data_IF_876429799257
#
_entry.id   IF_876429799257
#
_cell.length_a   1.000
_cell.length_b   1.000
_cell.length_c   1.000
_cell.angle_alpha   90.00
_cell.angle_beta   90.00
_cell.angle_gamma   90.00
#
_symmetry.space_group_name_H-M   'P 1'
#
loop_
_entity.id
_entity.type
_entity.pdbx_description
1 polymer ?
#
# COMPACT_ATOMS: atom_id res chain seq x y z
N UNK A 1 9.50 1.51 -51.44
CA UNK A 1 8.11 2.09 -51.08
C UNK A 1 7.29 0.50 -50.97
N UNK A 2 7.40 0.02 -50.09
CA UNK A 2 6.52 -1.27 -49.51
C UNK A 2 5.61 -0.68 -49.98
N UNK A 3 5.03 -1.43 -51.06
CA UNK A 3 3.25 -1.97 -51.49
C UNK A 3 2.49 -2.91 -50.06
N UNK A 4 1.65 -2.59 -49.41
CA UNK A 4 1.27 -2.77 -48.52
C UNK A 4 0.50 -3.42 -49.27
N UNK A 5 0.04 -4.78 -49.65
CA UNK A 5 -0.96 -5.77 -49.95
C UNK A 5 -2.17 -5.41 -49.92
N UNK A 6 -3.08 -4.44 -50.78
CA UNK A 6 -4.35 -4.54 -50.51
C UNK A 6 -5.65 -5.79 -49.94
N UNK A 7 -5.12 -6.72 -49.86
CA UNK A 7 -6.05 -8.24 -49.44
C UNK A 7 -5.80 -8.08 -47.63
N UNK A 8 -4.66 -6.94 -47.06
CA UNK A 8 -4.47 -7.49 -45.53
C UNK A 8 -5.66 -7.07 -44.90
N UNK A 9 -6.38 -7.44 -44.26
CA UNK A 9 -7.46 -7.03 -43.38
C UNK A 9 -6.61 -5.57 -42.54
N UNK A 10 -7.81 -4.45 -42.50
CA UNK A 10 -6.98 -3.69 -41.03
C UNK A 10 -6.57 -4.39 -40.11
N UNK A 11 -5.62 -4.77 -40.03
CA UNK A 11 -5.14 -5.00 -38.29
C UNK A 11 -5.09 -3.69 -37.41
N UNK A 12 -5.42 -3.96 -35.93
CA UNK A 12 -5.49 -2.69 -35.45
C UNK A 12 -3.64 -3.21 -35.16
N UNK A 13 -3.49 -1.85 -35.09
CA UNK A 13 -2.08 -1.74 -34.70
C UNK A 13 -2.09 -1.28 -33.33
N UNK A 14 -1.97 -2.05 -32.60
CA UNK A 14 -1.47 -2.10 -30.94
C UNK A 14 -0.37 -2.20 -30.44
N UNK A 15 -0.27 -0.64 -30.27
CA UNK A 15 1.34 0.14 -29.73
C UNK A 15 1.90 -0.63 -28.52
N UNK A 16 0.71 -0.94 -27.87
CA UNK A 16 0.88 -1.49 -26.20
C UNK A 16 -0.09 -2.30 -25.72
N UNK A 17 0.43 -3.43 -25.34
CA UNK A 17 -0.78 -4.26 -24.43
C UNK A 17 -0.62 -4.67 -23.46
N UNK A 18 -1.19 -3.70 -22.36
CA UNK A 18 -0.99 -4.30 -20.68
C UNK A 18 -2.55 -5.75 -20.03
N UNK A 19 -1.89 -6.00 -19.57
CA UNK A 19 -3.22 -6.94 -18.58
C UNK A 19 -3.02 -7.34 -17.13
N UNK A 20 -3.97 -7.13 -16.45
CA UNK A 20 -3.60 -7.60 -15.03
C UNK A 20 -3.85 -9.16 -14.89
N UNK A 21 -2.79 -9.40 -14.27
CA UNK A 21 -2.40 -11.10 -14.46
C UNK A 21 -3.20 -11.89 -13.52
N UNK A 22 -2.87 -10.95 -11.78
CA UNK A 22 -3.04 -11.18 -10.42
C UNK A 22 -4.22 -12.04 -10.91
N UNK A 23 -5.47 -11.90 -10.92
CA UNK A 23 -6.46 -12.36 -11.17
C UNK A 23 -6.98 -13.65 -11.73
N UNK A 24 -6.01 -14.45 -12.48
CA UNK A 24 -6.09 -15.30 -13.70
C UNK A 24 -5.59 -16.66 -12.98
N UNK A 25 -6.48 -17.62 -13.56
CA UNK A 25 -6.24 -18.74 -12.68
C UNK A 25 -4.93 -19.74 -13.27
N UNK A 26 -4.13 -19.10 -14.13
CA UNK A 26 -3.26 -20.37 -15.08
C UNK A 26 -2.46 -19.37 -16.63
N UNK A 27 -1.46 -20.11 -16.89
CA UNK A 27 -0.39 -19.31 -18.26
C UNK A 27 -2.20 -19.22 -19.59
N UNK A 28 -2.61 -20.39 -19.51
CA UNK A 28 -3.52 -20.77 -20.47
C UNK A 28 -4.51 -19.23 -20.40
N UNK A 29 -5.19 -19.01 -19.39
CA UNK A 29 -5.94 -18.12 -19.00
C UNK A 29 -5.72 -16.59 -19.06
N UNK A 30 -4.22 -16.66 -18.68
CA UNK A 30 -3.50 -14.94 -19.01
C UNK A 30 -3.18 -14.99 -20.53
N UNK A 31 -3.05 -16.55 -21.38
CA UNK A 31 -2.87 -16.57 -22.86
C UNK A 31 -3.47 -16.05 -23.40
N UNK A 32 -5.22 -16.57 -23.08
CA UNK A 32 -6.04 -16.25 -23.57
C UNK A 32 -7.02 -14.80 -23.24
N UNK A 33 -6.52 -14.26 -22.02
CA UNK A 33 -7.12 -12.64 -21.91
C UNK A 33 -6.39 -11.80 -22.67
N UNK A 34 -4.99 -11.91 -23.16
CA UNK A 34 -4.46 -11.51 -23.89
C UNK A 34 -4.90 -11.70 -25.63
N UNK A 35 -5.01 -12.43 -25.68
CA UNK A 35 -6.10 -12.82 -26.98
C UNK A 35 -7.01 -11.61 -27.18
N UNK A 36 -7.87 -11.77 -26.10
CA UNK A 36 -9.18 -11.58 -26.15
C UNK A 36 -9.21 -10.00 -25.84
N UNK A 37 -8.05 -9.76 -25.51
CA UNK A 37 -8.23 -8.35 -25.42
C UNK A 37 -7.60 -7.42 -26.41
N UNK A 38 -6.48 -8.26 -27.84
CA UNK A 38 -5.95 -7.62 -28.64
C UNK A 38 -6.77 -7.93 -29.74
N UNK A 39 -8.14 -8.95 -30.20
CA UNK A 39 -8.84 -9.41 -31.07
C UNK A 39 -10.20 -9.64 -30.66
N UNK A 40 -10.86 -8.87 -29.71
CA UNK A 40 -11.94 -8.98 -29.20
C UNK A 40 -12.76 -10.63 -29.53
N UNK A 41 -11.72 -11.47 -29.91
CA UNK A 41 -12.49 -12.44 -30.68
C UNK A 41 -12.84 -13.62 -29.21
N UNK A 42 -14.06 -13.94 -28.99
CA UNK A 42 -14.42 -15.05 -27.64
C UNK A 42 -14.07 -16.42 -28.18
N UNK A 43 -14.12 -17.01 -26.63
CA UNK A 43 -13.26 -18.10 -26.68
C UNK A 43 -12.86 -19.13 -28.02
N UNK A 44 -11.25 -19.03 -28.13
CA UNK A 44 -10.69 -20.46 -29.08
C UNK A 44 -10.56 -21.23 -29.01
N UNK A 45 -11.70 -22.05 -29.63
CA UNK A 45 -12.05 -23.50 -29.13
C UNK A 45 -10.51 -24.32 -29.98
N UNK A 46 -9.98 -25.20 -28.97
CA UNK A 46 -8.97 -26.12 -30.21
C UNK A 46 -8.17 -26.24 -30.41
N UNK A 47 -7.01 -27.31 -29.96
CA UNK A 47 -6.11 -27.97 -30.64
C UNK A 47 -4.96 -27.31 -30.97
N UNK A 48 -4.68 -25.96 -30.95
CA UNK A 48 -3.58 -25.50 -31.23
C UNK A 48 -2.86 -25.12 -29.54
N UNK A 49 -1.59 -25.45 -29.50
CA UNK A 49 -0.82 -24.86 -28.23
C UNK A 49 -1.13 -23.10 -28.35
N UNK A 50 -1.74 -22.94 -26.82
CA UNK A 50 -2.67 -20.98 -26.65
C UNK A 50 -1.21 -20.46 -26.94
N UNK A 51 0.10 -20.64 -26.57
CA UNK A 51 0.99 -19.87 -26.43
C UNK A 51 1.16 -18.87 -27.82
N UNK A 52 1.04 -20.61 -29.00
CA UNK A 52 1.63 -20.17 -30.07
C UNK A 52 0.97 -19.39 -30.84
N UNK A 53 -0.42 -19.66 -30.65
CA UNK A 53 -1.44 -18.87 -31.55
C UNK A 53 -1.82 -17.51 -31.19
N UNK A 54 -1.22 -17.34 -29.56
CA UNK A 54 -1.16 -15.70 -28.63
C UNK A 54 -0.15 -15.09 -29.29
N UNK A 55 0.98 -15.49 -30.37
CA UNK A 55 2.59 -15.72 -30.37
C UNK A 55 2.03 -15.15 -32.05
N UNK A 56 1.67 -15.48 -32.62
CA UNK A 56 0.86 -15.53 -33.88
C UNK A 56 0.16 -13.90 -34.14
N UNK A 57 -0.69 -13.96 -33.17
CA UNK A 57 -2.10 -12.64 -33.27
C UNK A 57 -1.11 -11.68 -32.95
N UNK A 58 -0.30 -11.41 -31.80
CA UNK A 58 0.50 -10.14 -31.61
C UNK A 58 0.92 -10.07 -32.42
N UNK A 59 1.81 -11.07 -33.05
CA UNK A 59 2.78 -10.15 -34.15
C UNK A 59 1.89 -10.05 -35.47
N UNK A 60 0.62 -10.39 -35.72
CA UNK A 60 0.18 -10.04 -36.82
C UNK A 60 -0.43 -8.73 -36.50
N UNK A 61 -0.62 -8.34 -35.27
CA UNK A 61 -1.65 -6.98 -34.50
C UNK A 61 -0.15 -5.81 -34.35
N UNK A 62 1.13 -6.12 -34.89
CA UNK A 62 1.96 -4.86 -35.11
C UNK A 62 2.23 -4.70 -33.61
N UNK A 63 1.73 -5.91 -32.08
CA UNK A 63 2.29 -5.00 -31.08
C UNK A 63 3.66 -5.54 -30.96
N UNK A 64 4.21 -4.04 -30.40
CA UNK A 64 5.68 -3.97 -29.92
C UNK A 64 6.02 -4.42 -28.39
N UNK A 65 4.85 -4.63 -27.69
CA UNK A 65 5.32 -4.59 -26.13
C UNK A 65 4.14 -5.12 -25.50
N UNK A 66 4.78 -6.20 -24.44
CA UNK A 66 3.72 -6.68 -23.25
C UNK A 66 3.92 -6.19 -22.05
N UNK A 67 3.18 -5.48 -21.20
CA UNK A 67 3.08 -5.50 -20.25
C UNK A 67 2.16 -6.78 -19.21
N UNK A 68 2.92 -7.04 -18.20
CA UNK A 68 2.73 -7.51 -17.24
C UNK A 68 2.25 -7.26 -16.03
N UNK A 69 1.32 -6.72 -15.46
CA UNK A 69 1.16 -6.12 -13.99
C UNK A 69 0.56 -6.89 -12.92
N UNK A 70 0.87 -7.00 -10.99
CA UNK A 70 -0.03 -7.94 -10.19
C UNK A 70 0.19 -9.10 -10.30
N UNK A 71 1.41 -9.60 -11.04
CA UNK A 71 2.02 -11.49 -11.19
C UNK A 71 2.03 -12.06 -9.96
N UNK A 72 2.61 -11.08 -8.54
CA UNK A 72 2.82 -11.72 -7.30
C UNK A 72 1.40 -12.09 -7.06
N UNK A 73 0.01 -11.90 -7.19
CA UNK A 73 -1.09 -12.34 -6.76
C UNK A 73 -2.04 -13.40 -7.05
N UNK A 74 -0.90 -13.77 -8.32
CA UNK A 74 -1.90 -15.22 -9.22
C UNK A 74 -1.72 -16.54 -8.05
N UNK A 75 -0.87 -16.12 -7.35
CA UNK A 75 -0.96 -17.30 -6.17
C UNK A 75 -0.60 -17.32 -4.67
N UNK A 76 -2.06 -17.53 -3.52
CA UNK A 76 -1.56 -17.19 -2.63
C UNK A 76 -0.82 -18.22 -1.73
N UNK A 77 -0.33 -19.23 -1.94
CA UNK A 77 0.60 -20.26 -1.18
C UNK A 77 1.96 -20.52 -1.90
N UNK A 78 2.62 -21.98 -1.64
CA UNK A 78 3.79 -22.38 -1.77
C UNK A 78 4.06 -22.58 -3.33
N UNK A 79 3.25 -23.23 -3.98
CA UNK A 79 2.84 -23.62 -5.48
C UNK A 79 2.76 -21.83 -6.24
N UNK A 80 2.34 -21.04 -5.61
CA UNK A 80 2.37 -19.96 -6.51
C UNK A 80 3.46 -19.47 -6.91
N UNK A 81 4.88 -19.97 -6.14
CA UNK A 81 6.02 -19.14 -7.60
C UNK A 81 6.16 -20.53 -8.53
N UNK A 82 5.93 -21.32 -8.34
CA UNK A 82 5.84 -22.07 -9.49
C UNK A 82 5.10 -21.78 -10.52
N UNK A 83 3.37 -21.32 -10.52
CA UNK A 83 2.65 -20.86 -11.00
C UNK A 83 3.07 -19.90 -11.85
N UNK A 84 3.17 -18.73 -10.89
CA UNK A 84 3.96 -17.42 -11.65
C UNK A 84 5.40 -17.72 -12.47
N UNK A 85 6.31 -18.59 -12.13
CA UNK A 85 7.27 -18.87 -12.90
C UNK A 85 6.83 -19.37 -14.29
N UNK A 86 6.10 -20.38 -14.33
CA UNK A 86 5.39 -21.25 -15.59
C UNK A 86 4.60 -20.05 -16.51
N UNK A 87 4.24 -18.93 -15.41
CA UNK A 87 2.91 -17.72 -16.38
C UNK A 87 4.21 -16.88 -17.09
N UNK A 88 4.85 -16.48 -16.40
CA UNK A 88 6.12 -15.54 -16.74
C UNK A 88 6.93 -16.28 -18.44
N UNK A 89 7.17 -17.56 -18.00
CA UNK A 89 8.25 -18.36 -19.17
C UNK A 89 7.41 -18.58 -20.32
N UNK A 90 5.89 -18.55 -19.83
CA UNK A 90 4.82 -18.45 -21.55
C UNK A 90 4.70 -17.22 -22.00
N UNK A 91 4.60 -16.31 -21.16
CA UNK A 91 5.27 -14.86 -21.71
C UNK A 91 6.05 -14.64 -22.43
N UNK A 92 7.13 -14.93 -22.14
CA UNK A 92 8.49 -14.83 -22.56
C UNK A 92 8.63 -15.52 -23.59
N UNK A 93 7.83 -16.64 -24.31
CA UNK A 93 7.45 -17.61 -25.66
C UNK A 93 7.03 -17.10 -26.40
N UNK A 94 5.89 -16.13 -26.24
CA UNK A 94 5.76 -14.76 -27.27
C UNK A 94 6.45 -14.16 -28.21
N UNK A 95 7.69 -13.81 -28.02
CA UNK A 95 8.96 -13.57 -28.49
C UNK A 95 8.41 -12.19 -29.36
N UNK A 96 7.80 -11.51 -28.00
CA UNK A 96 7.63 -10.06 -27.75
C UNK A 96 8.03 -9.12 -26.63
N UNK A 97 8.90 -8.34 -26.65
CA UNK A 97 9.60 -7.70 -26.07
C UNK A 97 8.45 -7.32 -24.41
N UNK A 98 8.84 -7.97 -23.46
CA UNK A 98 7.58 -8.22 -22.83
C UNK A 98 8.69 -7.52 -20.75
N UNK A 99 7.88 -6.61 -19.77
CA UNK A 99 8.19 -6.56 -18.99
C UNK A 99 7.10 -6.71 -18.05
N UNK A 100 7.73 -7.10 -16.54
CA UNK A 100 6.91 -7.38 -15.29
C UNK A 100 7.10 -6.28 -14.11
N UNK A 101 5.84 -5.82 -13.96
CA UNK A 101 6.00 -5.19 -12.47
C UNK A 101 5.75 -6.13 -10.91
N UNK A 102 6.30 -5.68 -10.36
CA UNK A 102 6.09 -6.44 -9.09
C UNK A 102 7.18 -6.15 -7.89
N UNK A 103 6.73 -6.33 -6.60
CA UNK A 103 7.04 -6.17 -5.08
C UNK A 103 8.41 -7.01 -5.04
N UNK A 104 9.10 -6.65 -4.50
CA UNK A 104 10.77 -7.21 -3.85
C UNK A 104 10.46 -8.75 -3.47
N UNK A 105 8.62 -8.72 -2.73
CA UNK A 105 8.64 -10.07 -2.41
C UNK A 105 8.35 -11.24 -3.95
N UNK A 106 7.92 -10.51 -4.98
CA UNK A 106 8.09 -11.29 -6.25
C UNK A 106 9.66 -11.78 -7.11
N UNK A 107 10.94 -11.00 -6.22
CA UNK A 107 11.67 -10.74 -7.16
C UNK A 107 12.67 -11.86 -6.28
N UNK A 108 12.64 -11.74 -5.03
CA UNK A 108 12.97 -13.13 -4.38
C UNK A 108 12.65 -14.31 -3.99
N UNK A 109 11.14 -14.55 -4.86
CA UNK A 109 10.67 -15.95 -5.06
C UNK A 109 11.52 -16.15 -6.29
N UNK A 110 11.81 -15.42 -7.27
CA UNK A 110 11.79 -15.02 -8.67
C UNK A 110 13.87 -15.97 -8.13
N UNK A 111 14.37 -15.49 -7.76
CA UNK A 111 15.98 -15.61 -7.34
C UNK A 111 16.23 -16.63 -6.89
N UNK A 112 14.75 -17.33 -6.51
CA UNK A 112 15.22 -18.62 -5.54
C UNK A 112 15.00 -19.87 -6.97
N UNK A 113 14.94 -19.87 -7.60
CA UNK A 113 14.27 -20.69 -9.06
C UNK A 113 16.15 -20.98 -9.81
N UNK A 114 15.77 -22.18 -10.21
CA UNK A 114 16.73 -22.49 -11.15
C UNK A 114 17.19 -21.43 -11.87
N UNK A 115 18.46 -21.68 -11.81
CA UNK A 115 19.42 -20.56 -13.08
C UNK A 115 18.84 -20.13 -14.66
N UNK A 116 18.58 -21.24 -15.41
CA UNK A 116 17.78 -21.13 -16.45
C UNK A 116 16.63 -20.33 -16.41
N UNK A 117 15.44 -20.67 -15.44
CA UNK A 117 14.35 -19.44 -15.03
C UNK A 117 15.13 -18.06 -14.57
N UNK A 118 16.26 -18.50 -13.74
CA UNK A 118 16.40 -16.97 -13.19
C UNK A 118 16.85 -16.23 -14.45
N UNK A 119 17.90 -16.69 -15.34
CA UNK A 119 18.43 -15.98 -16.87
C UNK A 119 17.17 -15.45 -17.66
N UNK A 120 16.10 -16.40 -18.27
CA UNK A 120 15.03 -15.46 -18.66
C UNK A 120 14.18 -15.18 -18.18
N UNK A 121 13.94 -14.20 -17.15
CA UNK A 121 13.07 -13.94 -16.61
C UNK A 121 13.98 -12.62 -15.31
N UNK A 122 15.34 -12.46 -15.02
CA UNK A 122 15.51 -11.42 -14.12
C UNK A 122 17.17 -11.09 -14.70
N UNK A 123 16.85 -11.23 -16.48
CA UNK A 123 18.41 -10.75 -16.78
C UNK A 123 18.10 -9.03 -16.36
N UNK A 124 17.42 -8.18 -16.65
CA UNK A 124 17.61 -7.22 -16.44
C UNK A 124 16.95 -6.28 -15.63
N UNK A 125 17.01 -6.62 -14.56
CA UNK A 125 15.85 -5.78 -13.49
C UNK A 125 16.26 -4.39 -13.32
N UNK A 126 14.75 -3.69 -13.66
CA UNK A 126 15.16 -2.35 -12.93
C UNK A 126 14.71 -1.88 -11.93
N UNK A 127 15.16 -1.75 -11.14
CA UNK A 127 14.71 -1.04 -9.56
C UNK A 127 14.48 0.05 -9.22
N UNK A 128 13.11 0.28 -8.64
CA UNK A 128 12.73 1.86 -8.04
C UNK A 128 12.78 1.60 -6.94
N UNK A 129 13.97 2.72 -6.74
CA UNK A 129 14.14 3.39 -4.70
C UNK A 129 13.08 4.05 -4.53
N UNK A 130 12.84 4.60 -3.55
CA UNK A 130 12.16 5.28 -2.89
C UNK A 130 12.40 6.75 -3.20
N UNK A 131 12.35 7.88 -3.00
CA UNK A 131 12.95 9.53 -3.46
C UNK A 131 13.72 9.34 -1.93
N UNK A 132 14.46 10.67 -2.21
CA UNK A 132 14.82 11.30 -0.80
C UNK A 132 14.33 12.52 -0.42
N UNK A 133 13.82 13.04 0.42
CA UNK A 133 13.34 14.05 0.88
C UNK A 133 13.40 15.28 0.29
N UNK A 134 14.84 15.41 -0.23
CA UNK A 134 15.13 16.97 -0.65
C UNK A 134 15.53 16.57 -2.64
N UNK A 135 14.52 15.26 -2.85
CA UNK A 135 14.73 15.23 -4.55
C UNK A 135 13.37 16.13 -4.88
N UNK A 136 13.75 16.34 -6.29
CA UNK A 136 12.91 17.38 -7.20
C UNK A 136 11.35 16.47 -7.28
N UNK A 137 11.78 15.26 -7.21
CA UNK A 137 10.75 14.48 -7.32
C UNK A 137 9.60 14.41 -6.41
N UNK A 138 10.27 14.01 -4.85
CA UNK A 138 9.75 14.01 -3.95
C UNK A 138 8.60 15.59 -3.71
N UNK A 139 9.37 17.01 -3.47
CA UNK A 139 9.15 18.35 -3.97
C UNK A 139 7.84 18.42 -4.28
N UNK A 140 7.83 17.89 -6.16
CA UNK A 140 6.97 17.99 -7.04
C UNK A 140 5.75 17.17 -6.94
N UNK A 141 5.84 16.05 -6.18
CA UNK A 141 4.90 14.90 -5.68
C UNK A 141 4.44 15.78 -4.71
N UNK A 142 4.73 16.13 -3.69
CA UNK A 142 4.03 17.16 -2.37
C UNK A 142 3.35 18.25 -3.11
N UNK A 143 3.68 18.98 -3.95
CA UNK A 143 3.56 19.74 -4.76
C UNK A 143 2.20 19.42 -5.66
N UNK A 144 1.76 18.84 -6.06
CA UNK A 144 0.58 18.28 -6.98
C UNK A 144 -0.16 18.16 -5.53
N UNK A 145 -0.34 17.27 -4.57
CA UNK A 145 -0.48 16.54 -3.86
C UNK A 145 -1.22 18.06 -3.36
N UNK A 146 -0.82 19.24 -3.03
CA UNK A 146 -0.99 20.02 -2.40
C UNK A 146 -2.21 20.79 -2.97
N UNK A 147 -1.62 20.64 -4.57
CA UNK A 147 -3.11 21.39 -5.53
C UNK A 147 -4.30 20.79 -5.23
N UNK A 148 -4.60 19.66 -4.95
CA UNK A 148 -5.32 18.66 -5.10
C UNK A 148 -6.44 18.63 -3.83
N UNK A 149 -5.37 18.49 -2.40
CA UNK A 149 -5.70 19.02 -1.23
C UNK A 149 -6.05 20.52 -0.10
N UNK A 150 -5.66 21.00 -1.28
CA UNK A 150 -5.77 22.72 -0.92
C UNK A 150 -6.95 23.26 -0.26
N UNK A 151 -8.31 22.67 -0.01
CA UNK A 151 -9.49 23.17 0.27
C UNK A 151 -9.63 22.40 2.19
N UNK A 152 -8.52 20.64 1.45
CA UNK A 152 -8.79 20.10 2.88
C UNK A 152 -7.54 20.29 3.84
N UNK A 153 -6.31 20.76 3.50
CA UNK A 153 -5.89 21.06 4.21
C UNK A 153 -5.63 22.72 4.78
N UNK A 154 -4.98 22.48 6.30
CA UNK A 154 -4.88 23.77 7.28
C UNK A 154 -3.50 24.05 6.84
N UNK A 155 -2.76 23.57 6.61
CA UNK A 155 -0.77 23.45 6.55
C UNK A 155 0.01 23.16 4.74
N UNK A 156 0.55 23.74 4.82
CA UNK A 156 1.62 23.36 3.48
C UNK A 156 2.11 22.04 3.61
N UNK A 157 2.28 21.11 2.44
CA UNK A 157 2.72 19.98 2.77
C UNK A 157 4.06 19.80 2.68
N UNK A 158 4.82 20.86 1.85
CA UNK A 158 6.07 21.27 1.45
C UNK A 158 6.55 21.79 2.65
N UNK A 159 6.27 22.58 3.64
CA UNK A 159 6.45 23.02 5.17
C UNK A 159 7.23 21.86 5.76
N UNK A 160 6.45 20.76 5.53
CA UNK A 160 6.55 19.39 6.58
C UNK A 160 7.27 18.57 5.77
N UNK A 161 8.09 18.30 4.23
CA UNK A 161 8.30 17.69 3.60
C UNK A 161 9.28 16.40 4.18
N UNK A 162 9.98 16.78 5.60
CA UNK A 162 10.71 15.71 5.90
C UNK A 162 10.22 15.37 7.12
N UNK A 163 9.65 15.52 7.98
CA UNK A 163 8.62 14.77 8.58
C UNK A 163 7.90 13.99 8.15
N UNK A 164 7.21 14.28 6.55
CA UNK A 164 6.32 13.52 6.10
C UNK A 164 6.84 12.49 5.32
N UNK A 165 8.04 12.56 5.00
CA UNK A 165 9.05 11.78 4.60
C UNK A 165 9.47 10.74 5.03
N UNK A 166 9.82 11.21 6.79
CA UNK A 166 9.93 10.55 8.20
C UNK A 166 8.82 9.46 8.82
N UNK A 167 7.39 10.03 8.39
CA UNK A 167 6.36 9.50 8.51
C UNK A 167 5.91 8.24 7.48
N UNK A 168 6.51 8.31 6.55
CA UNK A 168 6.29 7.39 5.35
C UNK A 168 7.35 6.23 4.98
N UNK A 169 8.50 6.89 5.30
CA UNK A 169 10.11 6.17 5.20
C UNK A 169 9.83 6.64 3.53
N UNK A 170 9.53 7.72 2.58
CA UNK A 170 9.64 8.01 1.34
C UNK A 170 8.87 6.90 0.29
N UNK A 171 7.87 6.39 1.00
CA UNK A 171 6.92 5.45 0.53
C UNK A 171 5.56 5.99 -0.04
N UNK A 172 5.65 6.06 -1.27
CA UNK A 172 4.13 6.91 -1.69
C UNK A 172 3.01 6.25 -1.42
N UNK A 173 2.70 5.03 -1.56
CA UNK A 173 1.35 4.64 -1.20
C UNK A 173 1.23 4.81 0.53
N UNK A 174 2.03 4.72 1.46
CA UNK A 174 1.99 5.04 2.55
C UNK A 174 1.57 6.18 3.35
N UNK A 175 2.32 7.26 2.11
CA UNK A 175 2.51 8.37 2.39
C UNK A 175 0.36 8.88 1.98
N UNK A 176 0.43 8.66 0.78
CA UNK A 176 -1.77 8.43 0.75
C UNK A 176 -2.05 7.90 2.25
N UNK A 177 -1.90 6.71 2.20
CA UNK A 177 -2.70 6.24 3.40
C UNK A 177 -2.35 7.25 4.79
N UNK A 178 -1.61 7.84 5.28
CA UNK A 178 -1.59 8.16 6.19
C UNK A 178 -2.41 9.67 5.85
N UNK A 179 -2.13 10.54 4.91
CA UNK A 179 -3.44 11.43 4.37
C UNK A 179 -4.59 11.31 4.39
N UNK A 180 -5.12 10.15 4.02
CA UNK A 180 -6.76 9.81 4.01
C UNK A 180 -7.05 9.26 5.37
N UNK A 181 -5.95 8.61 5.74
CA UNK A 181 -6.16 8.52 7.41
C UNK A 181 -6.55 9.31 8.47
N UNK A 182 -5.62 10.39 7.97
CA UNK A 182 -5.86 11.81 8.30
C UNK A 182 -6.61 12.95 8.05
N UNK A 183 -7.69 12.43 6.99
CA UNK A 183 -8.62 13.06 6.44
C UNK A 183 -9.94 12.59 7.54
N UNK A 184 -9.24 10.75 7.75
CA UNK A 184 -11.35 10.42 7.96
C UNK A 184 -10.91 10.97 9.72
N UNK A 185 -9.68 11.16 10.33
CA UNK A 185 -9.71 11.10 11.62
C UNK A 185 -10.92 12.62 11.80
N UNK A 186 -9.64 14.06 10.92
CA UNK A 186 -10.59 15.02 11.27
C UNK A 186 -12.13 15.13 11.02
N UNK A 187 -12.58 14.14 9.77
CA UNK A 187 -14.37 14.23 10.04
C UNK A 187 -14.70 13.41 11.07
N UNK A 188 -14.27 12.52 10.95
CA UNK A 188 -14.62 12.04 12.69
C UNK A 188 -14.64 12.89 13.90
N UNK A 189 -14.07 14.06 13.73
CA UNK A 189 -14.10 14.60 14.94
C UNK A 189 -15.26 16.22 14.47
N UNK A 190 -15.49 16.22 13.29
CA UNK A 190 -16.45 17.20 13.46
C UNK A 190 -15.26 18.46 12.37
N UNK A 191 -13.98 18.11 12.16
CA UNK A 191 -13.71 19.25 11.19
C UNK A 191 -13.56 19.57 9.52
N UNK A 192 -13.91 20.59 9.56
CA UNK A 192 -13.53 21.09 8.02
C UNK A 192 -12.53 20.81 7.68
N UNK A 193 -11.23 20.66 7.73
CA UNK A 193 -9.74 21.27 7.12
C UNK A 193 -9.16 19.79 8.39
N UNK A 194 -7.99 19.54 7.49
CA UNK A 194 -6.86 18.48 8.48
C UNK A 194 -5.74 19.59 8.45
N UNK A 195 -5.18 19.36 10.20
CA UNK A 195 -4.27 19.77 10.50
C UNK A 195 -3.05 19.10 11.20
N UNK A 196 -2.67 19.55 10.99
CA UNK A 196 -0.88 18.88 11.20
C UNK A 196 -1.13 17.62 12.49
N UNK A 197 -1.88 17.93 13.52
CA UNK A 197 -2.09 17.17 14.84
C UNK A 197 -2.99 15.98 14.05
N UNK A 198 -3.92 16.24 13.63
CA UNK A 198 -4.48 15.15 12.61
C UNK A 198 -3.61 14.17 11.77
N UNK A 199 -2.82 14.33 11.32
CA UNK A 199 -1.51 13.25 10.50
C UNK A 199 -0.54 12.96 11.73
N UNK A 200 0.14 13.13 13.01
CA UNK A 200 0.04 12.91 13.93
C UNK A 200 -0.53 11.66 14.96
N UNK A 201 -1.99 11.98 14.72
CA UNK A 201 -3.05 11.07 15.42
C UNK A 201 -3.02 9.97 13.93
N UNK A 202 -2.97 10.35 13.28
CA UNK A 202 -3.07 9.23 12.01
C UNK A 202 -2.09 8.06 12.28
N UNK A 203 -0.63 8.96 11.90
CA UNK A 203 0.29 7.70 12.25
C UNK A 203 0.13 7.30 13.38
N UNK A 204 -0.39 7.80 15.09
CA UNK A 204 -0.79 6.95 15.83
C UNK A 204 -1.72 5.93 16.24
N UNK A 205 -2.70 5.93 15.21
CA UNK A 205 -4.05 5.54 14.80
C UNK A 205 -3.41 3.90 14.72
N UNK A 206 -4.56 2.92 15.21
CA UNK A 206 -4.65 1.98 14.93
C UNK A 206 -4.87 1.55 13.56
N UNK A 207 -5.45 2.43 12.66
CA UNK A 207 -5.87 1.91 11.53
C UNK A 207 -4.63 2.22 10.49
N UNK A 208 -3.50 2.95 11.02
CA UNK A 208 -1.87 3.06 10.24
C UNK A 208 -0.90 1.87 11.01
N UNK A 209 -1.57 1.23 11.97
CA UNK A 209 -0.47 0.45 12.60
C UNK A 209 0.45 -0.60 11.66
N UNK A 210 -0.12 -0.95 10.65
CA UNK A 210 0.91 -1.91 9.79
C UNK A 210 1.61 -1.05 9.40
N UNK A 211 1.08 -0.37 8.58
CA UNK A 211 1.80 0.81 7.64
C UNK A 211 3.12 0.92 8.49
N UNK A 212 2.82 1.40 9.53
CA UNK A 212 3.85 1.76 11.23
C UNK A 212 4.90 0.98 11.45
N UNK A 213 4.51 -0.18 11.51
CA UNK A 213 5.35 -1.44 12.07
C UNK A 213 6.05 -1.64 10.91
N UNK A 214 6.07 -1.50 9.18
CA UNK A 214 6.84 -1.84 8.33
C UNK A 214 7.82 -0.46 8.00
N UNK A 215 7.19 1.03 8.07
CA UNK A 215 8.23 1.87 8.57
C UNK A 215 9.29 2.35 9.60
N UNK A 216 8.61 1.51 10.40
CA UNK A 216 9.90 1.70 11.83
C UNK A 216 10.61 0.43 11.56
N UNK A 217 10.50 -0.33 11.19
CA UNK A 217 11.28 -1.75 10.68
C UNK A 217 12.57 -1.14 9.44
N UNK A 218 12.03 -1.01 8.60
CA UNK A 218 12.69 0.28 7.67
C UNK A 218 13.98 0.81 8.51
N UNK A 219 13.44 1.87 9.42
CA UNK A 219 14.39 2.89 9.77
C UNK A 219 15.09 1.99 10.97
N UNK A 220 14.61 0.99 11.85
CA UNK A 220 15.43 0.59 12.48
C UNK A 220 16.56 -0.37 11.75
N UNK A 221 16.27 -0.81 10.68
CA UNK A 221 16.87 -1.80 10.13
C UNK A 221 18.25 -1.06 9.30
N UNK A 222 17.95 0.22 9.16
CA UNK A 222 19.10 1.26 8.59
C UNK A 222 20.06 1.11 9.80
N UNK A 223 19.79 1.76 10.68
CA UNK A 223 20.24 2.17 12.25
C UNK A 223 21.39 1.22 12.67
N UNK A 224 20.53 -0.22 12.91
CA UNK A 224 21.34 -1.48 13.68
C UNK A 224 21.80 -1.94 12.75
N UNK A 225 21.33 -2.35 11.47
CA UNK A 225 21.42 -3.86 11.05
C UNK A 225 19.81 -4.62 11.71
N UNK A 226 19.91 -5.80 10.76
CA UNK A 226 19.05 -7.05 11.34
C UNK A 226 18.47 -7.84 9.92
N UNK A 227 16.76 -8.29 10.51
CA UNK A 227 16.50 -9.15 9.50
C UNK A 227 15.24 -8.47 9.10
N UNK A 228 15.15 -7.47 8.03
CA UNK A 228 13.84 -6.95 6.95
C UNK A 228 13.47 -8.24 6.78
N UNK A 229 12.37 -7.90 6.47
CA UNK A 229 10.81 -8.86 5.80
C UNK A 229 11.57 -8.67 4.42
N UNK A 230 11.31 -9.41 3.87
CA UNK A 230 12.19 -10.28 2.40
C UNK A 230 11.38 -8.90 1.24
N UNK A 231 10.04 -8.86 1.80
CA UNK A 231 8.89 -7.55 0.92
C UNK A 231 9.57 -6.10 0.95
N UNK A 232 10.51 -5.90 1.96
CA UNK A 232 11.23 -4.46 2.46
C UNK A 232 12.17 -4.34 1.64
N UNK A 233 12.98 -5.90 1.14
CA UNK A 233 14.47 -5.88 1.15
C UNK A 233 14.41 -6.31 -0.09
N UNK A 234 15.52 -5.60 -0.84
CA UNK A 234 16.04 -5.78 -2.35
C UNK A 234 16.49 -6.82 -2.49
N UNK A 235 16.32 -7.67 -3.59
CA UNK A 235 16.45 -8.87 -3.67
C UNK A 235 17.89 -9.15 -4.70
N UNK A 236 18.15 -7.47 -5.07
CA UNK A 236 18.85 -7.81 -6.23
C UNK A 236 20.15 -7.22 -5.95
N UNK A 237 21.26 -7.71 -6.53
CA UNK A 237 22.83 -6.86 -6.37
C UNK A 237 23.30 -6.16 -7.45
N UNK A 238 24.33 -5.18 -7.11
CA UNK A 238 25.13 -4.60 -8.52
C UNK A 238 25.41 -3.05 -7.44
N UNK A 239 26.45 -2.44 -8.25
CA UNK A 239 26.95 -1.36 -7.53
C UNK A 239 26.39 0.16 -7.40
N UNK A 240 25.55 -0.30 -8.66
CA UNK A 240 24.51 0.99 -8.60
C UNK A 240 23.66 1.23 -7.45
N UNK A 241 22.80 -0.38 -7.63
CA UNK A 241 21.68 -0.59 -6.58
C UNK A 241 22.04 -0.45 -5.35
N UNK A 242 23.37 -0.63 -4.84
CA UNK A 242 24.04 -0.70 -3.68
C UNK A 242 23.96 0.56 -2.98
N UNK A 243 24.01 1.25 -4.15
CA UNK A 243 24.64 3.01 -3.90
C UNK A 243 23.17 3.37 -3.57
N UNK A 244 22.47 3.54 -4.68
CA UNK A 244 21.11 4.06 -4.36
C UNK A 244 20.49 3.50 -2.94
N UNK A 245 20.35 2.16 -2.39
CA UNK A 245 20.41 1.40 -1.49
C UNK A 245 20.90 2.77 -0.12
N UNK A 246 22.34 2.40 0.04
CA UNK A 246 23.10 3.34 0.52
C UNK A 246 22.50 4.73 1.12
N UNK A 247 22.42 5.45 0.00
CA UNK A 247 21.24 6.93 -0.28
C UNK A 247 20.14 7.01 0.54
N UNK A 248 19.71 6.10 0.35
CA UNK A 248 18.26 5.56 1.11
C UNK A 248 18.15 5.47 2.20
N UNK A 249 19.43 4.59 2.62
CA UNK A 249 19.88 4.20 4.53
C UNK A 249 20.14 5.30 4.86
N UNK A 250 20.85 5.70 4.36
CA UNK A 250 21.71 7.17 4.97
C UNK A 250 20.53 7.96 5.38
N UNK A 251 19.28 8.03 4.51
CA UNK A 251 18.41 9.13 5.19
C UNK A 251 17.37 8.59 6.08
N UNK A 252 17.48 7.33 6.22
CA UNK A 252 16.48 6.48 7.24
C UNK A 252 17.49 6.63 8.12
N UNK A 253 18.71 6.67 8.34
CA UNK A 253 19.48 6.65 9.80
C UNK A 253 19.49 8.35 10.07
N UNK A 254 19.74 9.57 9.49
CA UNK A 254 18.94 10.37 10.30
C UNK A 254 17.82 10.75 10.30
N UNK A 255 16.72 10.14 10.17
CA UNK A 255 15.42 9.91 10.34
C UNK A 255 15.19 9.37 11.78
N UNK A 256 16.13 8.38 11.80
CA UNK A 256 16.20 7.55 13.44
C UNK A 256 16.97 8.47 13.96
N UNK A 257 18.39 8.98 13.82
CA UNK A 257 18.98 10.23 14.73
C UNK A 257 18.10 11.56 15.67
N UNK A 258 17.74 11.91 14.42
CA UNK A 258 16.28 12.39 14.98
C UNK A 258 15.54 12.54 15.69
N UNK A 259 14.81 11.47 15.69
CA UNK A 259 13.85 10.61 16.53
C UNK A 259 14.66 10.12 18.14
N UNK A 260 15.61 9.60 17.74
CA UNK A 260 16.39 9.57 19.32
C UNK A 260 16.97 11.15 19.78
N UNK A 261 17.42 11.87 18.97
CA UNK A 261 17.97 13.09 19.86
C UNK A 261 16.25 13.84 20.39
N UNK A 262 15.24 13.63 20.25
CA UNK A 262 13.79 14.31 20.65
C UNK A 262 14.05 13.34 21.56
N UNK A 263 13.48 11.87 21.52
CA UNK A 263 13.61 11.11 22.86
C UNK A 263 14.42 11.30 24.03
N UNK A 264 15.72 11.88 23.69
CA UNK A 264 17.03 12.22 24.69
C UNK A 264 16.70 12.77 24.83
N UNK A 265 16.08 14.86 24.86
CA UNK A 265 15.82 15.35 25.26
C UNK A 265 14.45 15.44 26.15
N UNK A 266 13.43 14.73 25.42
CA UNK A 266 12.48 14.47 26.50
C UNK A 266 12.24 13.81 27.49
N UNK A 267 13.70 12.34 27.69
CA UNK A 267 14.27 12.26 28.86
C UNK A 267 14.81 12.82 29.47
N UNK A 268 15.55 13.51 29.23
CA UNK A 268 16.53 14.78 30.08
C UNK A 268 15.92 15.79 30.73
N UNK A 269 14.71 16.34 29.95
CA UNK A 269 13.49 17.30 30.92
C UNK A 269 12.60 16.95 31.85
N UNK A 270 12.81 18.04 33.21
CA UNK A 270 12.51 17.73 34.45
C UNK A 270 10.71 17.83 33.76
N UNK A 271 10.40 17.17 35.82
CA UNK A 271 9.23 17.06 35.40
C UNK A 271 8.05 18.62 35.58
N UNK A 272 8.85 19.50 35.47
CA UNK A 272 7.87 20.64 35.09
C UNK A 272 7.90 21.14 33.73
N UNK A 273 8.74 20.71 32.75
CA UNK A 273 9.27 21.28 31.40
C UNK A 273 8.24 20.31 30.52
N UNK A 274 8.36 18.85 31.49
CA UNK A 274 7.61 17.30 30.72
C UNK A 274 5.98 18.36 30.97
N UNK A 275 5.15 18.92 31.97
CA UNK A 275 4.19 19.08 32.26
C UNK A 275 3.80 20.51 31.22
N UNK A 276 4.58 21.12 31.49
CA UNK A 276 4.20 22.36 30.26
C UNK A 276 4.27 21.85 28.95
N UNK A 277 5.06 21.03 28.52
CA UNK A 277 5.01 20.91 26.97
C UNK A 277 3.68 19.60 26.35
N UNK A 278 3.46 18.98 27.66
CA UNK A 278 1.84 18.28 27.35
C UNK A 278 0.93 19.26 27.74
N UNK A 279 1.08 20.90 28.11
CA UNK A 279 -0.31 21.62 27.95
C UNK A 279 -0.20 22.00 27.02
N UNK A 280 1.09 22.15 26.35
CA UNK A 280 1.15 23.04 25.22
C UNK A 280 0.61 22.05 23.95
N UNK A 281 1.45 20.84 24.26
CA UNK A 281 0.49 19.76 22.90
C UNK A 281 -0.83 19.70 23.75
N UNK A 282 -1.64 19.56 24.55
CA UNK A 282 -3.15 19.71 24.75
C UNK A 282 -4.17 21.00 24.64
N UNK A 283 -3.06 22.05 24.43
CA UNK A 283 -3.75 23.34 23.51
C UNK A 283 -3.97 23.37 22.75
N UNK A 284 -3.11 22.99 21.72
CA UNK A 284 -2.76 22.63 20.34
C UNK A 284 -3.68 21.34 19.61
N UNK A 285 -4.43 20.83 20.33
CA UNK A 285 -5.54 20.24 19.90
C UNK A 285 -6.75 20.98 20.09
N UNK A 286 -7.65 20.99 18.86
CA UNK A 286 -8.79 21.10 18.41
C UNK A 286 -10.12 20.58 19.30
N UNK A 287 -10.38 21.47 20.30
CA UNK A 287 -10.98 20.96 21.12
C UNK A 287 -12.45 20.29 20.98
N UNK A 288 -12.22 18.43 21.53
CA UNK A 288 -13.16 17.83 21.78
C UNK A 288 -14.19 18.14 21.90
N UNK A 289 -15.66 18.43 21.24
CA UNK A 289 -16.91 18.28 21.85
C UNK A 289 -16.96 17.13 22.86
N UNK A 290 -17.01 17.83 24.24
CA UNK A 290 -16.95 17.11 25.94
C UNK A 290 -17.65 15.53 25.43
N UNK A 291 -16.87 14.18 25.53
CA UNK A 291 -17.39 13.28 25.68
C UNK A 291 -18.68 13.25 26.03
N UNK A 292 -19.86 12.81 25.83
CA UNK A 292 -20.93 12.43 26.20
C UNK A 292 -20.79 12.08 27.83
N UNK A 293 -21.43 12.46 28.36
CA UNK A 293 -21.32 12.14 30.07
C UNK A 293 -21.94 10.32 29.84
N UNK A 294 -20.94 9.51 30.35
CA UNK A 294 -21.32 7.75 29.86
C UNK A 294 -21.55 7.99 31.52
N UNK A 295 -23.20 8.34 32.14
CA UNK A 295 -23.77 7.93 32.94
C UNK A 295 -23.16 6.63 33.22
N UNK A 296 -22.67 6.57 34.42
CA UNK A 296 -22.37 5.04 35.12
C UNK A 296 -23.47 4.30 35.25
N UNK A 297 -24.67 3.29 34.65
CA UNK A 297 -25.20 2.82 35.16
C UNK A 297 -25.20 2.22 36.53
N UNK A 298 -25.77 2.29 37.70
CA UNK A 298 -25.71 1.41 38.79
C UNK A 298 -25.80 -0.26 38.39
N UNK A 299 -24.59 -0.52 39.10
CA UNK A 299 -24.22 -1.72 39.06
C UNK A 299 -25.68 -2.49 39.32
N UNK A 300 -26.58 -3.43 38.48
CA UNK A 300 -27.71 -4.00 40.06
C UNK A 300 -27.24 -5.17 40.94
N UNK A 301 -26.71 -5.00 42.20
CA UNK A 301 -26.55 -6.45 42.96
C UNK A 301 -27.68 -7.54 42.32
N UNK A 302 -26.66 -8.83 41.97
CA UNK A 302 -27.17 -10.10 42.06
C UNK A 302 -27.98 -10.56 43.06
N UNK A 303 -29.15 -10.49 42.87
CA UNK A 303 -30.07 -11.36 43.81
C UNK A 303 -29.68 -12.71 44.28
N UNK A 304 -29.74 -12.89 45.93
CA UNK A 304 -28.92 -13.81 46.15
C UNK A 304 -30.61 -14.93 46.94
N UNK A 305 -31.69 -14.20 46.22
CA UNK A 305 -32.89 -14.88 47.53
C UNK A 305 -33.87 -15.09 45.88
N UNK A 306 -34.52 -16.27 46.68
CA UNK A 306 -35.47 -16.70 44.81
C UNK A 306 -36.66 -15.86 44.87
N UNK A 307 -36.93 -15.07 45.84
CA UNK A 307 -37.81 -14.20 45.69
C UNK A 307 -37.06 -12.74 45.06
N UNK A 308 -36.28 -12.34 45.61
CA UNK A 308 -35.58 -11.35 44.74
C UNK A 308 -35.28 -11.62 43.32
N UNK A 309 -35.01 -13.21 42.71
CA UNK A 309 -35.19 -12.95 41.39
C UNK A 309 -36.64 -13.06 40.57
N UNK A 310 -37.99 -13.50 41.04
CA UNK A 310 -39.22 -12.97 41.14
C UNK A 310 -39.19 -11.35 41.13
N UNK A 311 -39.06 -10.97 41.15
CA UNK A 311 -39.23 -9.36 41.82
C UNK A 311 -38.08 -8.49 40.88
N UNK A 312 -37.14 -9.00 40.21
CA UNK A 312 -36.44 -8.50 39.11
C UNK A 312 -36.79 -9.08 37.29
N UNK A 313 -37.67 -10.44 38.17
CA UNK A 313 -38.16 -10.76 36.37
C UNK A 313 -39.71 -10.08 36.36
N UNK A 314 -40.09 -9.32 37.28
CA UNK A 314 -41.62 -8.62 37.17
C UNK A 314 -40.97 -7.02 36.86
N UNK A 315 -39.88 -6.87 37.55
CA UNK A 315 -39.19 -5.31 36.85
C UNK A 315 -38.73 -5.48 35.24
N UNK A 316 -38.24 -6.67 34.96
CA UNK A 316 -37.84 -6.64 33.28
C UNK A 316 -38.93 -6.54 32.75
N UNK A 317 -40.05 -7.32 32.52
CA UNK A 317 -40.77 -7.91 32.09
C UNK A 317 -42.11 -6.06 31.98
N UNK A 318 -41.67 -5.54 32.90
CA UNK A 318 -42.39 -3.89 33.09
C UNK A 318 -41.30 -3.11 32.38
N UNK A 319 -40.51 -3.56 32.26
CA UNK A 319 -39.42 -2.64 31.47
C UNK A 319 -39.45 -2.88 29.91
N UNK A 320 -39.59 -3.87 29.56
CA UNK A 320 -40.23 -4.51 28.41
C UNK A 320 -41.10 -3.64 27.60
N UNK A 321 -42.29 -3.65 28.68
CA UNK A 321 -43.74 -3.29 28.26
C UNK A 321 -44.08 -1.71 28.32
N UNK A 322 -43.00 -1.05 28.63
CA UNK A 322 -42.72 0.78 28.46
C UNK A 322 -42.33 0.97 26.79
N UNK A 323 -42.93 0.85 26.09
CA UNK A 323 -42.45 1.26 24.50
C UNK A 323 -41.72 2.86 24.41
N UNK A 324 -40.99 3.01 23.93
CA UNK A 324 -39.94 4.21 23.88
C UNK A 324 -40.92 5.66 22.94
N UNK A 325 -42.27 5.81 23.07
CA UNK A 325 -43.02 6.91 22.53
C UNK A 325 -43.72 7.42 23.03
N UNK A 326 -43.01 8.41 23.92
CA UNK A 326 -42.98 9.26 24.84
C UNK A 326 -42.41 10.19 25.07
N UNK A 327 -41.78 10.96 24.45
CA UNK A 327 -40.86 12.07 24.99
C UNK A 327 -41.21 13.23 23.73
N UNK A 328 -42.46 14.20 24.32
CA UNK A 328 -41.96 15.83 24.08
C UNK A 328 -41.15 15.97 25.02
#
# INVERSE_FOLDING_TARGET
MVQIDAAHPAVPLIDFIDGNIGRKTGPSAVVKSLIEEVLGIGDMDGKGGAVEECARVIRLSGACLLGADETQFMAQSASAATLITRTLLSLANLQVPWFVIGNYSLGWKLCERDPEATQRLIHDPVIMMPDPPESSDWVNLLAEYQVVLAEVLDFELLTYQVELWNLSAGLKRELVSLLVTSYRISRHGGDSQISWSHVRRAFASASFSVARADINALISNAGQGGKLKKGLRCPFDGPEIQAAISTYSEKLREARAEKVAIATVKASMNRQEREAIENIEKAAEPSRASPAQVIKMPKSRKPRTLEGMQEAAQDFLASLAKDPSAKT
#
